data_IF_623659965916
#
_entry.id   IF_623659965916
#
_cell.length_a   1.000
_cell.length_b   1.000
_cell.length_c   1.000
_cell.angle_alpha   90.00
_cell.angle_beta   90.00
_cell.angle_gamma   90.00
#
_symmetry.space_group_name_H-M   'P 1'
#
loop_
_entity.id
_entity.type
_entity.pdbx_description
1 polymer ?
#
# COMPACT_ATOMS: atom_id res chain seq x y z
N UNK A 1 11.02 26.97 -2.92
CA UNK A 1 10.74 26.06 -2.66
C UNK A 1 12.55 25.42 -2.98
N UNK A 2 13.02 25.87 -4.29
CA UNK A 2 14.14 25.24 -4.56
C UNK A 2 15.36 24.77 -3.56
N UNK A 3 15.71 26.16 -2.46
CA UNK A 3 16.91 26.40 -1.46
C UNK A 3 16.45 25.83 -0.45
N UNK A 4 15.14 25.67 0.04
CA UNK A 4 14.57 24.67 1.42
C UNK A 4 14.75 23.33 0.94
N UNK A 5 14.40 22.51 0.04
CA UNK A 5 14.41 21.37 0.06
C UNK A 5 15.78 21.21 -0.93
N UNK A 6 17.07 21.56 -0.89
CA UNK A 6 18.13 21.51 -1.11
C UNK A 6 19.51 20.91 0.25
N UNK A 7 18.89 22.62 1.16
CA UNK A 7 19.15 22.23 2.25
C UNK A 7 18.79 21.29 3.40
N UNK A 8 17.63 20.92 3.42
CA UNK A 8 17.00 19.96 3.74
C UNK A 8 17.31 18.46 3.67
N UNK A 9 17.71 18.66 2.41
CA UNK A 9 18.89 17.29 1.78
C UNK A 9 19.92 17.28 2.47
N UNK A 10 20.61 18.21 1.93
CA UNK A 10 22.17 18.24 2.28
C UNK A 10 22.53 17.97 4.67
N UNK A 11 21.43 18.25 4.82
CA UNK A 11 21.32 18.24 6.33
C UNK A 11 20.96 16.84 6.77
N UNK A 12 20.00 16.52 6.03
CA UNK A 12 19.01 14.73 6.15
C UNK A 12 20.27 13.42 6.06
N UNK A 13 21.09 14.00 4.84
CA UNK A 13 22.16 13.38 4.51
C UNK A 13 23.32 13.31 5.45
N UNK A 14 23.78 14.50 5.80
CA UNK A 14 24.88 14.42 6.74
C UNK A 14 24.34 13.90 7.90
N UNK A 15 23.41 13.97 8.61
CA UNK A 15 22.88 13.37 9.93
C UNK A 15 22.78 11.82 10.07
N UNK A 16 22.46 10.79 8.36
CA UNK A 16 22.17 9.95 8.69
C UNK A 16 22.46 9.13 7.51
N UNK A 17 24.22 9.33 7.74
CA UNK A 17 25.41 8.66 6.65
C UNK A 17 25.36 7.04 6.90
N UNK A 18 24.31 6.17 6.87
CA UNK A 18 24.09 4.73 6.59
C UNK A 18 24.61 4.58 5.31
N UNK A 19 25.72 3.31 5.06
CA UNK A 19 26.00 3.28 3.89
C UNK A 19 25.13 2.32 2.90
N UNK A 20 23.98 2.03 3.38
CA UNK A 20 22.59 1.74 2.51
C UNK A 20 21.96 2.95 2.49
N UNK A 21 21.76 3.79 2.92
CA UNK A 21 20.99 5.12 2.97
C UNK A 21 21.04 6.13 1.70
N UNK A 22 22.12 5.88 0.72
CA UNK A 22 22.13 7.39 -0.19
C UNK A 22 20.74 7.80 -0.88
N UNK A 23 19.58 8.24 -0.41
CA UNK A 23 18.22 8.48 -1.27
C UNK A 23 19.09 9.61 -1.83
N UNK A 24 19.05 8.83 -3.48
CA UNK A 24 18.93 10.14 -4.51
C UNK A 24 17.53 11.42 -3.93
N UNK A 25 17.99 12.82 -4.65
CA UNK A 25 17.46 13.79 -4.24
C UNK A 25 15.44 13.77 -5.12
N UNK A 26 15.37 12.54 -6.07
CA UNK A 26 14.08 12.63 -5.85
C UNK A 26 13.37 11.99 -5.12
N UNK A 27 13.67 10.81 -4.41
CA UNK A 27 12.75 10.14 -3.75
C UNK A 27 13.14 10.56 -2.19
N UNK A 28 14.05 12.01 -1.59
CA UNK A 28 13.98 12.43 -0.65
C UNK A 28 12.57 13.52 -1.16
N UNK A 29 12.77 14.13 -2.21
CA UNK A 29 11.78 15.19 -2.57
C UNK A 29 10.49 14.40 -2.27
N UNK A 30 10.27 13.17 -2.71
CA UNK A 30 8.68 12.83 -3.11
C UNK A 30 8.34 12.31 -1.62
N UNK A 31 9.37 11.79 -0.64
CA UNK A 31 8.94 11.18 0.18
C UNK A 31 8.67 12.36 1.68
N UNK A 32 9.15 13.42 1.39
CA UNK A 32 8.66 14.67 2.25
C UNK A 32 7.78 14.88 1.84
N UNK A 33 7.55 14.99 0.38
CA UNK A 33 6.08 15.81 -0.23
C UNK A 33 4.57 15.21 -0.03
N UNK A 34 4.98 13.83 0.19
CA UNK A 34 3.81 12.79 0.67
C UNK A 34 3.66 12.65 2.22
N UNK A 35 4.73 13.01 3.29
CA UNK A 35 4.91 12.85 4.70
C UNK A 35 4.16 14.57 4.49
N UNK A 36 4.45 15.60 4.14
CA UNK A 36 3.91 16.66 4.53
C UNK A 36 2.38 16.56 4.03
N UNK A 37 1.80 15.90 3.01
CA UNK A 37 0.40 15.61 2.55
C UNK A 37 -0.23 14.53 3.46
N UNK A 38 0.17 13.46 3.69
CA UNK A 38 -0.15 12.37 4.60
C UNK A 38 -1.89 12.78 5.61
N UNK A 39 -1.32 14.24 6.65
CA UNK A 39 -2.78 14.62 7.59
C UNK A 39 -4.26 14.91 6.47
N UNK A 40 -3.49 15.65 5.32
CA UNK A 40 -4.39 16.33 4.85
C UNK A 40 -5.29 15.26 3.79
N UNK A 41 -4.46 14.04 3.39
CA UNK A 41 -5.04 13.00 2.28
C UNK A 41 -6.15 11.90 3.85
N UNK A 42 -5.54 11.83 4.71
CA UNK A 42 -6.53 11.41 5.83
C UNK A 42 -7.76 11.89 5.91
N UNK A 43 -7.32 13.55 6.06
CA UNK A 43 -8.76 14.15 6.34
C UNK A 43 -9.71 14.05 5.17
N UNK A 44 -9.35 14.19 3.86
CA UNK A 44 -9.69 14.22 2.62
C UNK A 44 -10.02 12.47 2.33
N UNK A 45 -9.72 11.62 3.04
CA UNK A 45 -10.35 10.26 2.86
C UNK A 45 -11.62 10.18 3.54
N UNK A 46 -11.94 10.83 4.56
CA UNK A 46 -13.04 10.91 5.43
C UNK A 46 -14.67 11.58 4.52
N UNK A 47 -14.25 11.92 3.41
CA UNK A 47 -15.07 12.85 2.79
C UNK A 47 -15.94 11.62 1.96
N UNK A 48 -17.39 11.99 2.36
CA UNK A 48 -18.69 11.00 1.84
C UNK A 48 -19.08 11.66 0.60
N UNK A 49 -18.72 12.93 -0.10
CA UNK A 49 -19.00 13.52 -1.27
C UNK A 49 -18.99 13.63 -2.25
N UNK A 50 -18.40 12.47 -2.41
CA UNK A 50 -17.41 11.51 -3.75
C UNK A 50 -17.67 10.27 -4.14
N UNK A 51 -17.69 9.91 -5.05
CA UNK A 51 -18.44 8.91 -5.81
C UNK A 51 -17.59 7.43 -5.24
N UNK A 52 -18.10 6.50 -4.95
CA UNK A 52 -17.24 5.56 -4.15
C UNK A 52 -15.97 5.09 -4.55
N UNK A 53 -16.05 4.98 -5.89
CA UNK A 53 -14.59 4.11 -6.77
C UNK A 53 -13.42 5.25 -6.00
N UNK A 54 -13.66 6.80 -6.41
CA UNK A 54 -12.90 8.00 -5.64
C UNK A 54 -12.12 7.85 -4.42
N UNK A 55 -13.70 7.32 -4.07
CA UNK A 55 -13.43 7.13 -2.27
C UNK A 55 -12.83 5.67 -2.08
N UNK A 56 -12.73 4.94 -2.35
CA UNK A 56 -11.91 3.75 -2.22
C UNK A 56 -10.17 4.34 -2.60
N UNK A 57 -10.21 4.41 -3.67
CA UNK A 57 -8.47 4.75 -4.02
C UNK A 57 -7.97 5.87 -3.16
N UNK A 58 -8.89 6.66 -2.58
CA UNK A 58 -8.42 8.01 -1.42
C UNK A 58 -8.32 7.43 -0.94
N UNK A 59 -8.88 6.09 0.32
CA UNK A 59 -8.67 5.53 1.50
C UNK A 59 -7.41 4.67 1.19
N UNK A 60 -7.21 3.65 0.01
CA UNK A 60 -5.93 3.20 -0.41
C UNK A 60 -4.76 3.84 -0.50
N UNK A 61 -4.84 4.67 -0.81
CA UNK A 61 -3.52 5.62 -0.51
C UNK A 61 -3.37 6.27 0.21
N UNK A 62 -3.89 6.66 1.03
CA UNK A 62 -3.99 7.21 2.51
C UNK A 62 -3.71 6.27 3.85
N UNK A 63 -3.86 4.96 3.44
CA UNK A 63 -3.56 4.09 3.96
C UNK A 63 -4.34 3.68 5.40
N UNK A 64 -5.87 4.22 5.09
CA UNK A 64 -7.14 4.22 6.07
C UNK A 64 -7.89 2.82 5.26
N UNK A 65 -7.80 2.10 4.37
CA UNK A 65 -9.31 1.33 4.14
C UNK A 65 -8.60 0.26 5.42
N UNK A 66 -9.62 -0.10 6.21
CA UNK A 66 -9.87 -1.07 6.80
C UNK A 66 -10.51 -1.73 5.41
N UNK A 67 -9.98 -3.06 5.06
CA UNK A 67 -10.24 -4.45 4.54
C UNK A 67 -12.04 -4.65 4.92
N UNK A 68 -13.12 -4.32 4.25
CA UNK A 68 -14.24 -4.64 4.59
C UNK A 68 -14.41 -5.61 3.94
N UNK A 69 -14.42 -7.19 3.49
CA UNK A 69 -14.17 -7.89 2.69
C UNK A 69 -16.39 -7.89 2.81
N UNK A 70 -16.97 -7.02 2.79
CA UNK A 70 -18.39 -7.30 2.44
C UNK A 70 -18.55 -6.82 0.40
N UNK A 71 -18.62 -7.91 -0.16
CA UNK A 71 -19.79 -8.10 -0.81
C UNK A 71 -20.43 -6.70 -1.80
N UNK A 72 -20.01 -5.70 -2.42
CA UNK A 72 -21.13 -5.52 -3.72
C UNK A 72 -21.11 -6.55 -4.68
N UNK A 73 -22.25 -7.54 -4.45
CA UNK A 73 -22.91 -8.15 -5.15
C UNK A 73 -23.80 -7.51 -5.91
N UNK A 74 -23.44 -6.98 -7.08
CA UNK A 74 -24.22 -6.61 -8.43
C UNK A 74 -25.16 -7.65 -8.61
N UNK A 75 -26.86 -7.52 -8.49
CA UNK A 75 -27.29 -8.64 -9.35
C UNK A 75 -27.26 -8.63 -11.07
N UNK A 76 -26.13 -9.55 -11.01
CA UNK A 76 -26.22 -10.02 -12.29
C UNK A 76 -24.92 -10.40 -13.04
N UNK A 77 -24.37 -11.76 -13.26
CA UNK A 77 -23.45 -12.24 -14.11
C UNK A 77 -22.37 -12.37 -14.02
N UNK A 78 -21.36 -13.14 -13.48
CA UNK A 78 -21.15 -14.71 -13.84
C UNK A 78 -20.29 -15.51 -13.65
N UNK A 79 -20.16 -16.29 -13.17
CA UNK A 79 -18.57 -17.43 -12.85
C UNK A 79 -17.90 -16.82 -12.15
N UNK A 80 -17.34 -17.84 -11.14
CA UNK A 80 -16.66 -18.12 -10.25
C UNK A 80 -15.39 -18.94 -10.82
N UNK A 81 -14.02 -18.31 -11.15
CA UNK A 81 -13.07 -18.79 -11.79
C UNK A 81 -11.73 -18.68 -10.60
N UNK A 82 -11.54 -17.73 -9.83
CA UNK A 82 -10.95 -17.77 -9.19
C UNK A 82 -10.53 -17.80 -7.47
N UNK A 83 -11.71 -18.18 -7.07
CA UNK A 83 -11.69 -19.20 -5.94
C UNK A 83 -11.30 -20.99 -5.66
N UNK A 84 -11.32 -21.14 -7.01
CA UNK A 84 -10.81 -23.01 -6.73
C UNK A 84 -9.06 -22.81 -6.96
N UNK A 85 -8.57 -22.22 -7.33
CA UNK A 85 -7.11 -21.99 -7.54
C UNK A 85 -6.10 -21.65 -6.58
N UNK A 86 -6.95 -20.86 -5.76
CA UNK A 86 -5.90 -20.66 -4.08
C UNK A 86 -6.14 -22.18 -3.78
N UNK A 87 -7.42 -22.66 -3.72
CA UNK A 87 -7.73 -23.82 -2.19
C UNK A 87 -6.83 -25.06 -2.80
N UNK A 88 -6.70 -24.82 -4.23
CA UNK A 88 -5.95 -26.28 -4.29
C UNK A 88 -4.42 -25.84 -4.26
N UNK A 89 -3.79 -24.80 -4.46
CA UNK A 89 -2.37 -24.49 -3.92
C UNK A 89 -2.00 -24.41 -2.35
N UNK A 90 -2.49 -24.42 -1.66
CA UNK A 90 -2.85 -24.31 -0.29
C UNK A 90 -2.98 -25.88 0.15
N UNK A 91 -3.43 -27.03 -0.50
CA UNK A 91 -4.05 -27.99 -0.05
C UNK A 91 -2.28 -28.94 -0.61
N UNK A 92 -2.15 -28.77 -2.20
CA UNK A 92 -0.68 -29.05 -2.33
C UNK A 92 0.36 -28.84 -1.42
N UNK A 93 0.59 -27.43 -0.80
CA UNK A 93 1.79 -27.00 -0.23
C UNK A 93 1.67 -27.72 1.12
N UNK A 94 0.17 -27.91 1.63
CA UNK A 94 0.31 -28.55 2.98
C UNK A 94 0.36 -30.31 3.04
N UNK A 95 -0.12 -31.06 1.92
CA UNK A 95 0.28 -32.14 1.77
C UNK A 95 1.71 -32.84 1.52
N UNK A 96 2.27 -31.61 0.83
CA UNK A 96 4.35 -31.67 0.45
C UNK A 96 4.95 -31.68 1.61
N UNK A 97 4.57 -30.41 2.61
CA UNK A 97 4.92 -30.62 3.95
C UNK A 97 5.01 -31.96 4.65
N UNK A 98 3.34 -32.67 4.30
CA UNK A 98 3.52 -33.44 5.57
C UNK A 98 4.33 -34.58 5.24
N UNK A 99 4.83 -35.18 4.18
CA UNK A 99 5.59 -36.09 3.68
C UNK A 99 6.83 -35.64 4.14
N UNK A 100 7.31 -35.04 4.65
CA UNK A 100 9.03 -34.67 4.49
C UNK A 100 8.91 -34.51 6.42
N UNK A 101 7.96 -34.91 6.93
CA UNK A 101 8.03 -35.02 8.46
C UNK A 101 8.54 -36.49 9.09
N UNK A 102 8.14 -37.44 8.08
CA UNK A 102 8.03 -39.19 8.55
C UNK A 102 9.00 -39.29 7.76
N UNK A 103 10.65 -38.74 7.46
CA UNK A 103 11.84 -39.93 7.40
C UNK A 103 12.94 -39.35 8.50
#
# INVERSE_FOLDING_TARGET
MNIAGINSQVIYTSNNKDPGNDLNRRHFLTKIALDLLDPHLKLRATETNIPQAVQQRRQEVAGTLAYNDQQLEMPGKSENIVSSAKMKIDQDITAKNAKNLYV
#
